data_IF_126468074325
#
_entry.id   IF_126468074325
#
_cell.length_a   1.000
_cell.length_b   1.000
_cell.length_c   1.000
_cell.angle_alpha   90.00
_cell.angle_beta   90.00
_cell.angle_gamma   90.00
#
_symmetry.space_group_name_H-M   'P 1'
#
loop_
_entity.id
_entity.type
_entity.pdbx_description
1 polymer ?
#
# COMPACT_ATOMS: atom_id res chain seq x y z
N UNK A 1 18.54 13.99 -7.94
CA UNK A 1 16.63 14.18 -7.52
C UNK A 1 15.73 13.10 -7.63
N UNK A 2 15.65 12.35 -6.72
CA UNK A 2 14.94 11.50 -6.91
C UNK A 2 13.22 12.16 -6.48
N UNK A 3 12.18 12.60 -6.96
CA UNK A 3 11.31 13.49 -6.68
C UNK A 3 10.19 12.59 -6.13
N UNK A 4 8.99 12.41 -5.38
CA UNK A 4 7.93 12.09 -4.20
C UNK A 4 7.20 11.37 -5.46
N UNK A 5 6.71 11.88 -7.10
CA UNK A 5 6.16 11.49 -7.43
C UNK A 5 6.86 10.01 -8.83
N UNK A 6 8.18 10.11 -8.60
CA UNK A 6 9.10 8.84 -9.21
C UNK A 6 8.68 7.49 -8.03
N UNK A 7 8.71 7.92 -6.72
CA UNK A 7 8.33 7.20 -6.17
C UNK A 7 6.93 6.09 -6.28
N UNK A 8 6.02 7.10 -6.21
CA UNK A 8 4.50 6.51 -6.55
C UNK A 8 4.28 6.21 -7.47
N UNK A 9 4.71 6.48 -8.40
CA UNK A 9 5.17 5.82 -10.25
C UNK A 9 5.36 4.32 -9.98
N UNK A 10 6.77 4.16 -9.32
CA UNK A 10 7.52 2.71 -9.14
C UNK A 10 6.22 1.89 -8.02
N UNK A 11 5.99 2.80 -7.09
CA UNK A 11 4.58 1.77 -6.57
C UNK A 11 3.63 1.28 -7.31
N UNK A 12 3.09 1.80 -8.56
CA UNK A 12 2.06 1.59 -9.10
C UNK A 12 2.43 1.23 -10.32
N UNK A 13 3.73 0.73 -10.89
CA UNK A 13 4.30 -0.24 -11.46
C UNK A 13 4.48 -1.62 -10.70
N UNK A 14 5.03 -1.72 -9.16
CA UNK A 14 5.57 -2.45 -8.90
C UNK A 14 4.38 -3.42 -7.82
N UNK A 15 3.09 -2.33 -7.42
CA UNK A 15 2.05 -2.84 -6.91
C UNK A 15 0.99 -2.84 -7.77
N UNK A 16 0.98 -3.07 -8.86
CA UNK A 16 -0.08 -3.81 -10.18
C UNK A 16 -0.79 -4.64 -10.16
N UNK A 17 -0.29 -5.78 -9.47
CA UNK A 17 -0.84 -6.80 -8.96
C UNK A 17 -1.65 -7.07 -7.80
N UNK A 18 -2.92 -7.06 -7.28
CA UNK A 18 -3.77 -7.07 -6.29
C UNK A 18 -3.31 -8.58 -5.51
N UNK A 19 -2.83 -9.08 -6.42
CA UNK A 19 -3.03 -10.80 -5.53
C UNK A 19 -1.55 -11.08 -4.90
N UNK A 20 -0.68 -10.07 -5.05
CA UNK A 20 0.27 -10.02 -4.37
C UNK A 20 0.71 -9.24 -2.86
N UNK A 21 0.88 -9.82 -1.89
CA UNK A 21 1.37 -9.37 -0.68
C UNK A 21 2.32 -8.78 -0.86
N UNK A 22 2.37 -7.12 -0.40
CA UNK A 22 3.39 -6.36 -0.22
C UNK A 22 4.23 -6.54 0.93
N UNK A 23 5.44 -7.17 1.26
CA UNK A 23 5.93 -7.50 2.69
C UNK A 23 6.92 -6.22 3.42
N UNK A 24 7.26 -5.26 2.18
CA UNK A 24 8.05 -4.27 2.66
C UNK A 24 7.24 -2.76 3.01
N UNK A 25 5.79 -3.05 3.67
CA UNK A 25 4.93 -1.86 3.78
C UNK A 25 6.01 -0.83 4.59
N UNK A 26 5.66 0.10 4.38
CA UNK A 26 6.11 2.16 4.92
C UNK A 26 4.95 2.64 5.17
N UNK A 27 5.01 3.22 6.20
CA UNK A 27 3.34 4.33 6.56
C UNK A 27 2.87 4.92 5.03
N UNK A 28 4.32 5.60 4.16
CA UNK A 28 3.69 6.74 3.07
C UNK A 28 3.30 5.57 2.18
N UNK A 29 3.69 4.10 2.15
CA UNK A 29 3.12 3.17 0.81
C UNK A 29 1.87 2.43 1.48
N UNK A 30 1.59 2.38 2.65
CA UNK A 30 0.42 1.82 3.45
C UNK A 30 -0.78 2.67 2.82
N UNK A 31 -0.38 4.04 2.99
CA UNK A 31 -1.69 4.73 3.08
C UNK A 31 -1.32 5.19 1.44
N UNK A 32 -0.53 5.17 0.40
CA UNK A 32 -0.89 5.32 -1.08
C UNK A 32 -1.29 3.86 -1.98
N UNK A 33 -1.21 2.63 -1.23
CA UNK A 33 -2.00 1.46 -2.08
C UNK A 33 -3.31 1.31 -0.83
N UNK A 34 -3.41 1.82 0.70
CA UNK A 34 -4.66 2.30 0.69
C UNK A 34 -5.81 2.85 -0.58
N UNK A 35 -4.92 3.79 -0.72
CA UNK A 35 -5.94 4.98 -1.29
C UNK A 35 -5.98 4.67 -2.95
N UNK A 36 -4.70 4.20 -3.36
CA UNK A 36 -4.89 3.29 -4.87
C UNK A 36 -6.00 2.20 -5.15
N UNK A 37 -5.88 1.37 -4.33
CA UNK A 37 -6.58 0.17 -4.15
C UNK A 37 -7.86 0.16 -3.58
N UNK A 38 -8.29 1.57 -2.76
CA UNK A 38 -9.97 1.53 -2.31
C UNK A 38 -10.87 0.80 -3.45
N UNK A 39 -10.62 1.51 -4.52
CA UNK A 39 -11.54 0.84 -5.74
C UNK A 39 -11.87 -0.81 -5.92
N UNK A 40 -10.27 -1.52 -5.54
CA UNK A 40 -10.80 -3.31 -5.79
C UNK A 40 -11.23 -4.01 -4.89
N UNK A 41 -11.46 -3.12 -3.41
CA UNK A 41 -12.17 -3.40 -2.11
C UNK A 41 -11.65 -5.23 -1.65
N UNK A 42 -12.19 -6.37 -1.12
CA UNK A 42 -11.94 -6.83 -0.50
C UNK A 42 -10.77 -8.05 -0.92
N UNK A 43 -11.81 -7.65 -2.56
CA UNK A 43 -10.89 -8.59 -3.43
C UNK A 43 -9.03 -8.38 -3.89
N UNK A 44 -8.47 -7.07 -3.37
CA UNK A 44 -7.31 -6.83 -2.96
C UNK A 44 -6.29 -6.94 -2.10
N UNK A 45 -5.34 -8.22 -2.06
CA UNK A 45 -4.58 -8.37 -0.97
C UNK A 45 -3.67 -7.35 -0.80
N UNK A 46 -3.56 -5.87 -1.73
CA UNK A 46 -2.60 -4.97 -1.14
C UNK A 46 -3.09 -3.76 -0.59
N UNK A 47 -4.40 -3.89 -0.73
CA UNK A 47 -5.24 -2.79 0.12
C UNK A 47 -5.92 -3.76 1.73
N UNK A 48 -5.66 -5.01 1.87
CA UNK A 48 -5.66 -5.54 3.30
C UNK A 48 -4.74 -5.63 3.82
N UNK A 49 -3.66 -6.08 3.11
CA UNK A 49 -2.05 -5.71 4.26
C UNK A 49 -1.56 -4.58 4.58
N UNK A 50 -2.33 -3.75 3.51
CA UNK A 50 -2.05 -1.87 3.68
C UNK A 50 -3.25 -1.36 5.01
N UNK A 51 -4.00 -1.85 4.85
CA UNK A 51 -5.58 -1.74 6.45
C UNK A 51 -5.06 -2.54 7.18
N UNK A 52 -4.10 -3.96 7.36
CA UNK A 52 -4.19 -4.53 8.21
C UNK A 52 -2.62 -3.69 9.15
N UNK A 53 -1.74 -2.80 8.27
CA UNK A 53 -0.39 -2.33 8.63
C UNK A 53 -1.12 -1.22 9.43
N UNK A 54 -1.75 -0.28 8.72
CA UNK A 54 -1.77 0.67 8.96
C UNK A 54 -2.71 0.33 10.51
N UNK A 55 -3.54 -0.85 10.32
CA UNK A 55 -4.54 -0.95 12.38
C UNK A 55 -3.62 -1.02 13.05
N UNK A 56 -2.76 -2.34 13.01
CA UNK A 56 -1.80 -3.45 13.66
C UNK A 56 -0.47 -2.33 14.32
N UNK A 57 -0.13 -1.09 13.83
CA UNK A 57 0.76 -0.26 13.88
C UNK A 57 0.23 1.09 14.85
N UNK A 58 -1.15 1.25 14.47
CA UNK A 58 -2.16 2.12 15.09
C UNK A 58 -2.13 1.59 17.00
N UNK A 59 -2.06 0.64 17.60
CA UNK A 59 -2.54 0.14 18.38
C UNK A 59 -1.58 -0.43 19.79
N UNK A 60 -0.40 0.36 19.22
CA UNK A 60 0.87 0.03 20.28
C UNK A 60 0.54 1.05 21.42
N UNK A 61 -0.83 1.87 21.82
CA UNK A 61 -0.75 3.15 22.92
C UNK A 61 -1.31 1.77 24.51
#
# INVERSE_FOLDING_TARGET
>A
MQTSLDRRDLWGAQHRDCTVEPTDLDMDLAQFLRATHAGHGPECRQYLAAAAYLYGRGEHN
#
